data_IF_844494570568
#
_entry.id   IF_844494570568
#
_cell.length_a   1.000
_cell.length_b   1.000
_cell.length_c   1.000
_cell.angle_alpha   90.00
_cell.angle_beta   90.00
_cell.angle_gamma   90.00
#
_symmetry.space_group_name_H-M   'P 1'
#
loop_
_entity.id
_entity.type
_entity.pdbx_description
1 polymer ?
#
# COMPACT_ATOMS: atom_id res chain seq x y z
N UNK A 1 -62.64 25.42 -15.79
CA UNK A 1 -62.55 25.01 -17.28
C UNK A 1 -62.69 23.77 -17.31
N UNK A 2 -63.28 23.28 -17.84
CA UNK A 2 -63.39 21.61 -17.61
C UNK A 2 -62.63 20.55 -17.73
N UNK A 3 -62.61 19.51 -16.21
CA UNK A 3 -62.97 18.42 -16.22
C UNK A 3 -62.69 17.46 -17.65
N UNK A 4 -62.48 16.32 -17.24
CA UNK A 4 -63.29 14.91 -18.01
C UNK A 4 -62.05 13.63 -17.30
N UNK A 5 -62.39 12.86 -16.55
CA UNK A 5 -62.05 11.46 -16.61
C UNK A 5 -62.66 10.40 -17.24
N UNK A 6 -61.47 9.44 -17.68
CA UNK A 6 -62.17 7.65 -17.97
C UNK A 6 -60.43 7.39 -18.32
N UNK A 7 -60.68 5.97 -17.93
CA UNK A 7 -61.32 4.89 -17.63
C UNK A 7 -60.70 3.52 -18.44
N UNK A 8 -60.58 2.45 -17.35
CA UNK A 8 -60.90 0.80 -18.01
C UNK A 8 -59.86 0.40 -18.94
N UNK A 9 -59.40 -0.99 -19.32
CA UNK A 9 -59.72 -2.19 -18.34
C UNK A 9 -59.04 -3.56 -19.11
N UNK A 10 -58.55 -3.96 -18.41
CA UNK A 10 -58.56 -5.32 -18.95
C UNK A 10 -57.77 -6.54 -20.19
N UNK A 11 -56.76 -7.27 -20.26
CA UNK A 11 -57.11 -8.28 -20.06
C UNK A 11 -56.07 -9.62 -20.51
N UNK A 12 -55.83 -10.29 -20.14
CA UNK A 12 -55.07 -11.55 -20.57
C UNK A 12 -54.76 -12.22 -22.15
N UNK A 13 -53.21 -12.68 -21.18
CA UNK A 13 -53.10 -13.93 -22.67
C UNK A 13 -51.69 -14.47 -22.05
N UNK A 14 -52.28 -15.69 -21.87
CA UNK A 14 -51.16 -17.57 -21.34
C UNK A 14 -50.93 -18.06 -22.54
N UNK A 15 -49.70 -18.79 -22.34
CA UNK A 15 -49.53 -20.10 -23.33
C UNK A 15 -48.49 -20.08 -24.90
N UNK A 16 -48.13 -20.92 -24.83
CA UNK A 16 -47.36 -22.13 -25.09
C UNK A 16 -46.48 -22.59 -25.56
N UNK A 17 -45.22 -23.33 -25.10
CA UNK A 17 -44.16 -24.99 -25.61
C UNK A 17 -43.93 -24.68 -27.23
N UNK A 18 -42.63 -25.19 -26.99
CA UNK A 18 -42.23 -26.25 -27.82
C UNK A 18 -40.56 -26.44 -28.07
N UNK A 19 -39.59 -27.20 -27.14
CA UNK A 19 -39.53 -28.49 -27.05
C UNK A 19 -38.85 -28.89 -28.95
N UNK A 20 -37.46 -29.11 -28.86
CA UNK A 20 -36.95 -30.56 -29.08
C UNK A 20 -35.33 -30.62 -29.35
N UNK A 21 -34.67 -31.34 -28.59
CA UNK A 21 -33.85 -31.82 -28.98
C UNK A 21 -34.25 -33.53 -29.68
N UNK A 22 -33.09 -33.97 -30.33
CA UNK A 22 -32.35 -34.97 -29.52
C UNK A 22 -30.67 -35.14 -30.65
N UNK A 23 -30.21 -35.89 -29.41
CA UNK A 23 -28.75 -36.92 -29.46
C UNK A 23 -28.03 -36.86 -31.04
N UNK A 24 -26.45 -37.10 -30.90
CA UNK A 24 -26.38 -38.62 -30.41
C UNK A 24 -25.10 -38.71 -29.85
N UNK A 25 -24.31 -39.22 -28.97
CA UNK A 25 -23.92 -40.52 -28.68
C UNK A 25 -22.51 -40.76 -29.37
N UNK A 26 -21.45 -40.55 -28.43
CA UNK A 26 -19.78 -41.12 -28.53
C UNK A 26 -19.75 -42.63 -28.74
N UNK A 27 -19.13 -43.25 -29.68
CA UNK A 27 -18.99 -44.43 -29.50
C UNK A 27 -16.80 -44.13 -29.15
N UNK A 28 -15.88 -45.07 -28.72
CA UNK A 28 -15.38 -46.16 -28.70
C UNK A 28 -13.93 -46.04 -29.64
N UNK A 29 -12.77 -46.45 -29.50
CA UNK A 29 -12.04 -47.10 -28.52
C UNK A 29 -10.85 -47.16 -28.95
N UNK A 30 -10.07 -46.50 -28.12
CA UNK A 30 -8.44 -46.40 -27.41
C UNK A 30 -7.57 -48.28 -27.77
N UNK A 31 -6.90 -48.57 -28.51
CA UNK A 31 -6.33 -50.08 -28.45
C UNK A 31 -4.73 -49.42 -27.75
N UNK A 32 -4.28 -50.61 -26.75
CA UNK A 32 -3.23 -50.43 -26.04
C UNK A 32 -2.98 -51.66 -26.95
N UNK A 33 -1.32 -51.96 -26.73
CA UNK A 33 -0.34 -52.92 -26.94
C UNK A 33 0.55 -52.84 -26.65
N UNK A 34 1.35 -53.70 -25.95
CA UNK A 34 2.55 -53.98 -25.36
C UNK A 34 2.92 -55.04 -26.05
N UNK A 35 4.32 -54.91 -26.59
CA UNK A 35 5.02 -56.47 -26.94
C UNK A 35 6.46 -56.48 -26.34
N UNK A 36 6.77 -57.14 -25.21
CA UNK A 36 7.54 -57.82 -24.59
C UNK A 36 9.11 -57.77 -25.07
N UNK A 37 9.87 -57.94 -23.94
CA UNK A 37 11.33 -58.47 -23.68
C UNK A 37 11.88 -59.57 -24.85
N UNK A 38 13.12 -58.89 -25.21
CA UNK A 38 14.16 -60.34 -25.59
C UNK A 38 15.17 -60.45 -24.53
N UNK A 39 15.44 -61.57 -24.02
CA UNK A 39 16.86 -62.45 -23.38
C UNK A 39 17.57 -62.90 -24.21
N UNK A 40 18.72 -62.13 -24.06
CA UNK A 40 19.99 -62.92 -24.60
C UNK A 40 21.12 -64.01 -24.04
N UNK A 41 21.56 -64.75 -23.86
CA UNK A 41 22.42 -65.64 -22.98
C UNK A 41 23.84 -65.22 -23.53
N UNK A 42 24.78 -64.90 -22.86
CA UNK A 42 25.98 -65.15 -23.38
C UNK A 42 26.98 -65.67 -21.75
N UNK A 43 27.84 -66.53 -22.14
CA UNK A 43 28.31 -67.40 -21.40
C UNK A 43 29.24 -66.76 -20.21
N UNK A 44 29.69 -67.73 -19.28
CA UNK A 44 30.51 -67.90 -17.96
C UNK A 44 31.39 -68.05 -18.06
N UNK A 45 32.87 -67.16 -18.08
CA UNK A 45 33.94 -68.01 -18.05
C UNK A 45 34.85 -67.90 -16.63
N UNK A 46 34.57 -69.21 -15.76
CA UNK A 46 35.62 -69.40 -14.48
C UNK A 46 37.05 -68.48 -14.21
N UNK A 47 37.15 -67.98 -13.45
CA UNK A 47 38.52 -67.39 -13.11
C UNK A 47 38.83 -67.19 -12.32
N UNK A 48 39.94 -67.32 -11.38
CA UNK A 48 39.99 -67.67 -9.85
C UNK A 48 40.15 -66.21 -9.01
N UNK A 49 40.04 -66.64 -7.96
CA UNK A 49 39.84 -65.53 -6.91
C UNK A 49 41.06 -64.68 -6.91
N UNK A 50 41.77 -63.58 -6.33
CA UNK A 50 42.79 -62.96 -6.05
C UNK A 50 41.81 -62.65 -4.58
N UNK A 51 43.53 -62.80 -4.08
CA UNK A 51 43.69 -62.38 -2.53
C UNK A 51 43.15 -60.99 -1.90
N UNK A 52 42.55 -61.21 -0.47
CA UNK A 52 41.90 -59.85 0.09
C UNK A 52 42.76 -58.92 0.06
N UNK A 53 42.53 -58.06 -0.41
CA UNK A 53 43.20 -56.37 -0.41
C UNK A 53 42.60 -55.87 1.13
N UNK A 54 43.65 -55.56 1.39
CA UNK A 54 42.92 -54.73 3.31
C UNK A 54 42.18 -53.59 2.47
N UNK A 55 41.23 -53.73 3.09
CA UNK A 55 40.38 -51.82 3.08
C UNK A 55 40.73 -50.85 3.96
N UNK A 56 41.18 -49.52 3.14
CA UNK A 56 42.01 -48.31 4.45
C UNK A 56 40.66 -48.34 5.47
N UNK A 57 41.06 -48.03 6.62
CA UNK A 57 39.92 -48.19 7.56
C UNK A 57 39.89 -46.63 7.16
N UNK A 58 38.39 -46.52 7.57
CA UNK A 58 38.08 -45.13 7.42
C UNK A 58 38.29 -43.79 7.80
N UNK A 59 38.81 -42.78 7.64
CA UNK A 59 39.22 -41.77 8.40
C UNK A 59 38.04 -41.16 9.63
N UNK A 60 38.22 -40.99 10.51
CA UNK A 60 37.40 -40.14 11.41
C UNK A 60 37.12 -39.45 10.71
N UNK A 61 35.47 -39.10 10.70
CA UNK A 61 34.97 -38.11 10.18
C UNK A 61 34.79 -37.29 11.48
N UNK A 62 35.70 -35.99 10.61
CA UNK A 62 35.36 -34.63 11.64
C UNK A 62 34.02 -34.13 11.65
N UNK A 63 33.71 -33.87 13.14
CA UNK A 63 32.30 -33.15 12.78
C UNK A 63 32.32 -31.95 12.18
N UNK A 64 31.66 -32.27 10.92
CA UNK A 64 31.41 -30.93 10.17
C UNK A 64 31.16 -29.88 11.33
N UNK A 65 31.52 -28.81 11.54
CA UNK A 65 31.42 -27.25 12.95
C UNK A 65 30.16 -27.22 11.66
N UNK A 66 28.89 -27.44 12.28
CA UNK A 66 27.35 -26.32 11.94
C UNK A 66 27.98 -24.71 12.03
N UNK A 67 28.70 -24.34 11.01
CA UNK A 67 28.10 -22.73 10.97
C UNK A 67 26.46 -22.48 11.39
N UNK A 68 27.34 -21.64 12.21
CA UNK A 68 26.05 -20.87 12.78
C UNK A 68 24.96 -20.32 11.83
N UNK A 69 23.54 -20.84 11.66
CA UNK A 69 22.69 -20.14 11.06
C UNK A 69 22.79 -18.48 11.08
N UNK A 70 23.00 -17.99 10.13
CA UNK A 70 23.12 -16.51 10.24
C UNK A 70 22.30 -16.25 11.32
N UNK A 71 22.86 -15.24 12.36
CA UNK A 71 21.82 -14.78 13.09
C UNK A 71 20.91 -13.71 12.97
N UNK A 72 19.46 -14.19 12.99
CA UNK A 72 18.60 -13.19 12.26
C UNK A 72 18.48 -11.80 13.12
N UNK A 73 19.15 -10.71 11.82
CA UNK A 73 19.30 -9.31 12.16
C UNK A 73 19.41 -9.08 13.18
N UNK A 74 20.29 -8.68 14.28
CA UNK A 74 20.37 -8.58 15.66
C UNK A 74 20.70 -7.32 15.69
N UNK A 75 19.49 -6.33 16.03
CA UNK A 75 19.05 -4.64 15.77
C UNK A 75 20.58 -4.58 16.81
N UNK A 76 20.92 -3.05 16.79
CA UNK A 76 22.27 -2.32 17.93
C UNK A 76 20.59 -2.17 19.05
N UNK A 77 21.77 -2.08 19.86
CA UNK A 77 21.20 -2.06 21.64
C UNK A 77 20.16 -0.74 21.28
N UNK A 78 18.97 -0.93 21.78
CA UNK A 78 17.81 0.72 21.96
C UNK A 78 17.09 0.57 20.59
N UNK A 79 17.24 -0.19 20.03
CA UNK A 79 16.79 -0.06 18.18
C UNK A 79 15.70 -1.36 18.22
N UNK A 80 14.69 -0.86 17.33
CA UNK A 80 13.66 -1.43 16.84
C UNK A 80 13.63 -1.28 15.45
N UNK A 81 12.47 -2.50 14.91
CA UNK A 81 12.12 -2.12 13.57
C UNK A 81 11.21 -1.29 13.42
N UNK A 82 11.04 -0.49 12.72
CA UNK A 82 9.71 0.99 12.56
C UNK A 82 8.63 -0.33 11.95
N UNK A 83 7.64 0.64 12.06
CA UNK A 83 6.11 -0.29 12.00
C UNK A 83 5.67 0.06 10.72
N UNK A 84 6.05 1.27 10.24
CA UNK A 84 6.46 1.73 8.68
C UNK A 84 6.70 1.67 7.94
N UNK A 85 8.16 1.37 7.76
CA UNK A 85 9.70 1.42 7.11
C UNK A 85 10.54 0.49 6.83
N UNK A 86 10.24 -0.66 8.44
CA UNK A 86 10.54 -1.69 8.89
C UNK A 86 12.12 -1.49 9.11
N UNK A 87 13.07 -0.20 8.27
CA UNK A 87 14.41 -0.06 8.70
C UNK A 87 14.37 0.31 10.71
N UNK A 88 15.83 0.06 10.81
CA UNK A 88 15.98 0.47 12.34
C UNK A 88 15.97 2.11 12.87
N UNK A 89 15.05 1.78 13.94
CA UNK A 89 15.08 2.87 15.06
C UNK A 89 15.12 3.25 15.73
N UNK A 90 15.32 4.28 16.55
CA UNK A 90 15.58 4.47 18.25
C UNK A 90 13.88 3.94 18.64
N UNK A 91 13.65 2.86 19.84
CA UNK A 91 12.33 2.25 20.05
C UNK A 91 11.65 3.33 20.31
N UNK A 92 12.19 4.71 21.54
CA UNK A 92 10.93 5.46 21.31
C UNK A 92 10.29 5.98 20.35
N UNK A 93 11.16 5.85 19.18
CA UNK A 93 10.45 6.70 17.89
C UNK A 93 9.84 5.08 17.18
N UNK A 94 10.28 4.61 17.06
CA UNK A 94 9.74 3.05 16.44
C UNK A 94 8.32 2.57 17.54
N UNK A 95 8.03 2.92 19.18
CA UNK A 95 7.25 2.42 19.78
C UNK A 95 6.32 3.78 20.35
N UNK A 96 6.04 4.87 19.36
CA UNK A 96 5.08 5.67 19.97
C UNK A 96 4.44 5.93 18.50
N UNK A 97 3.12 6.41 18.44
CA UNK A 97 2.04 6.67 17.46
C UNK A 97 2.68 7.70 16.73
N UNK A 98 2.43 6.94 15.25
CA UNK A 98 3.14 8.16 14.33
C UNK A 98 2.18 9.02 13.92
N UNK A 99 2.46 10.84 13.97
CA UNK A 99 1.32 12.00 13.50
C UNK A 99 1.38 11.34 11.85
N UNK A 100 -0.24 11.38 11.44
CA UNK A 100 -0.65 11.88 9.95
C UNK A 100 -0.94 13.38 9.73
N UNK A 101 0.29 13.75 8.57
CA UNK A 101 -0.27 15.14 8.21
C UNK A 101 -0.98 14.98 6.91
N UNK A 102 -2.10 15.98 6.58
CA UNK A 102 -2.69 16.33 5.14
C UNK A 102 -1.60 17.15 4.63
N UNK A 103 -0.94 16.79 3.51
CA UNK A 103 -0.72 17.78 2.81
C UNK A 103 -0.92 18.14 1.20
N UNK A 104 -0.96 19.70 1.36
CA UNK A 104 -1.46 19.93 -0.49
C UNK A 104 -0.61 19.00 -1.54
N UNK A 105 -1.34 19.59 -2.25
CA UNK A 105 -0.91 18.36 -3.75
C UNK A 105 -1.10 19.49 -5.05
N UNK A 106 -1.01 20.61 -5.25
CA UNK A 106 -1.41 21.65 -6.37
C UNK A 106 0.09 22.43 -6.53
N UNK A 107 0.10 22.37 -7.85
CA UNK A 107 1.23 22.94 -8.22
C UNK A 107 1.55 24.50 -6.86
N UNK A 108 0.86 24.96 -6.71
CA UNK A 108 0.95 26.51 -6.09
C UNK A 108 1.67 26.15 -4.39
N UNK A 109 1.46 25.00 -3.99
CA UNK A 109 1.41 24.31 -2.35
C UNK A 109 3.06 23.36 -3.04
N UNK A 110 3.92 23.48 -4.17
CA UNK A 110 4.48 22.79 -4.41
C UNK A 110 6.05 23.64 -4.41
N UNK A 111 7.08 22.99 -4.28
CA UNK A 111 7.72 22.01 -3.22
C UNK A 111 6.97 21.58 -1.99
N UNK A 112 6.38 20.51 -1.53
CA UNK A 112 5.94 19.87 -0.49
C UNK A 112 6.91 20.40 0.51
N UNK A 113 6.94 20.88 1.80
CA UNK A 113 8.27 21.19 2.95
C UNK A 113 8.05 19.90 4.17
N UNK A 114 9.04 19.19 3.91
CA UNK A 114 9.52 18.07 5.61
C UNK A 114 8.94 16.37 4.94
N UNK A 115 8.53 16.56 3.33
CA UNK A 115 7.34 15.21 3.30
C UNK A 115 8.65 14.21 2.85
N UNK A 116 9.56 14.56 2.42
CA UNK A 116 10.61 13.36 2.74
C UNK A 116 10.91 12.56 3.81
N UNK A 117 10.72 12.61 5.17
CA UNK A 117 10.48 12.04 6.32
C UNK A 117 9.43 11.12 6.68
N UNK A 118 8.29 11.21 5.68
CA UNK A 118 6.98 10.09 5.87
C UNK A 118 7.56 9.06 5.85
N UNK A 119 7.32 7.89 6.41
CA UNK A 119 7.55 6.59 6.45
C UNK A 119 6.87 5.76 4.99
N UNK A 120 5.63 6.29 5.19
CA UNK A 120 4.63 6.28 4.02
C UNK A 120 3.90 7.10 4.01
N UNK A 121 3.29 7.50 2.52
CA UNK A 121 2.58 8.80 2.05
C UNK A 121 1.77 7.79 1.35
N UNK A 122 0.15 8.32 1.52
CA UNK A 122 -1.48 8.00 0.93
C UNK A 122 -1.29 9.40 -0.18
N UNK A 123 -1.83 8.83 -0.87
CA UNK A 123 -2.19 9.70 -2.28
C UNK A 123 -3.64 9.42 -3.35
N UNK A 124 -4.53 10.44 -2.95
CA UNK A 124 -5.94 10.10 -3.14
C UNK A 124 -6.37 11.09 -4.07
N UNK A 125 -7.48 11.13 -5.15
CA UNK A 125 -8.20 12.06 -5.69
C UNK A 125 -9.08 13.18 -4.37
N UNK A 126 -9.38 13.92 -5.14
CA UNK A 126 -10.18 14.93 -4.00
C UNK A 126 -11.27 15.95 -5.13
N UNK A 127 -12.16 16.83 -4.95
CA UNK A 127 -12.42 17.62 -5.68
C UNK A 127 -11.78 17.94 -6.80
N UNK A 128 -12.66 18.31 -8.39
CA UNK A 128 -12.21 19.35 -9.09
C UNK A 128 -10.62 18.30 -9.94
N UNK A 129 -10.63 17.09 -9.65
CA UNK A 129 -9.43 16.58 -10.30
C UNK A 129 -8.40 16.73 -9.65
N UNK A 130 -7.95 17.44 -8.70
CA UNK A 130 -6.56 17.05 -7.98
C UNK A 130 -6.47 16.07 -6.98
N UNK A 131 -5.13 16.08 -6.33
CA UNK A 131 -4.59 15.09 -5.75
C UNK A 131 -4.70 15.94 -4.27
N UNK A 132 -4.57 14.80 -3.32
CA UNK A 132 -4.01 15.21 -2.17
C UNK A 132 -3.29 14.48 -1.29
N UNK A 133 -2.14 14.58 -0.86
CA UNK A 133 -1.16 13.61 0.03
C UNK A 133 -1.45 13.71 1.85
N UNK A 134 -1.23 12.40 2.43
CA UNK A 134 -0.82 12.40 3.42
C UNK A 134 0.12 11.75 4.21
N UNK A 135 0.79 12.20 4.64
CA UNK A 135 2.44 11.80 5.15
C UNK A 135 2.39 11.45 6.53
N UNK A 136 2.26 9.79 7.04
CA UNK A 136 2.83 9.33 8.63
C UNK A 136 4.55 9.48 8.79
N UNK A 137 4.68 10.07 10.06
CA UNK A 137 5.91 10.64 10.19
C UNK A 137 6.09 9.43 11.64
N UNK A 138 6.68 9.06 11.50
CA UNK A 138 7.26 8.06 12.69
C UNK A 138 8.45 8.82 13.91
N UNK A 139 9.15 9.65 12.80
CA UNK A 139 10.56 10.72 13.37
C UNK A 139 9.50 12.26 13.07
N UNK A 140 9.46 12.85 14.38
CA UNK A 140 8.58 14.63 14.36
C UNK A 140 9.57 15.15 15.24
N UNK A 141 10.55 14.74 15.34
CA UNK A 141 11.19 15.41 17.28
C UNK A 141 11.80 16.27 16.62
N UNK A 142 12.43 16.43 15.83
CA UNK A 142 13.11 17.87 15.04
C UNK A 142 12.56 18.05 13.59
N UNK A 143 11.56 18.06 13.85
CA UNK A 143 10.88 18.46 12.36
C UNK A 143 10.43 20.11 12.29
N UNK A 144 11.29 20.93 11.21
CA UNK A 144 11.47 22.41 11.40
C UNK A 144 10.33 22.72 10.75
N UNK A 145 9.85 22.13 9.81
CA UNK A 145 8.77 22.26 8.98
C UNK A 145 7.61 21.28 8.16
N UNK A 146 6.48 20.98 7.94
CA UNK A 146 5.80 19.92 7.27
C UNK A 146 4.47 21.00 6.64
N UNK A 147 4.28 20.80 5.57
CA UNK A 147 3.30 21.01 4.74
C UNK A 147 3.64 21.41 3.58
N UNK A 148 2.56 22.26 2.79
CA UNK A 148 1.40 23.07 3.41
C UNK A 148 0.40 22.64 3.90
N UNK A 149 -0.42 22.68 5.37
CA UNK A 149 -1.16 21.83 5.31
C UNK A 149 -2.78 21.61 5.24
N UNK A 150 -3.51 20.97 4.59
CA UNK A 150 -4.45 20.92 3.56
C UNK A 150 -5.94 19.83 4.33
N UNK A 151 -7.24 20.16 3.94
CA UNK A 151 -8.20 19.83 4.29
C UNK A 151 -8.10 17.91 4.42
N UNK A 152 -8.91 17.71 5.32
CA UNK A 152 -9.61 16.38 5.56
C UNK A 152 -10.55 15.52 4.58
N UNK A 153 -10.75 14.80 4.80
CA UNK A 153 -11.76 13.60 3.58
C UNK A 153 -11.97 12.35 4.44
N UNK A 154 -12.84 11.67 4.32
CA UNK A 154 -13.82 10.98 5.05
C UNK A 154 -12.30 9.43 4.58
N UNK A 155 -12.23 9.61 3.87
CA UNK A 155 -11.72 8.06 3.58
C UNK A 155 -9.66 8.01 4.11
N UNK A 156 -9.06 9.13 3.96
CA UNK A 156 -7.92 9.66 4.91
C UNK A 156 -8.26 9.11 5.99
N UNK A 157 -9.36 9.54 6.97
CA UNK A 157 -9.65 9.45 8.39
C UNK A 157 -9.27 7.39 8.08
N UNK A 158 -10.58 6.98 7.98
CA UNK A 158 -10.46 5.83 7.88
C UNK A 158 -8.79 4.88 7.68
N UNK A 159 -8.30 5.57 6.94
CA UNK A 159 -6.55 5.06 6.67
C UNK A 159 -5.68 5.87 7.64
N UNK A 160 -5.52 6.77 8.15
CA UNK A 160 -5.32 7.08 9.33
C UNK A 160 -5.46 6.61 10.09
N UNK A 161 -6.32 6.05 11.27
CA UNK A 161 -6.65 5.06 12.07
C UNK A 161 -6.44 3.79 11.77
N UNK A 162 -6.30 3.47 10.67
CA UNK A 162 -5.45 1.77 10.64
C UNK A 162 -3.76 1.81 11.10
N UNK A 163 -3.12 2.83 11.28
CA UNK A 163 -2.18 3.31 12.17
C UNK A 163 -1.77 4.11 13.43
N UNK A 164 -3.37 4.11 13.82
CA UNK A 164 -3.46 4.32 15.31
C UNK A 164 -2.56 5.57 15.57
N UNK A 165 -2.80 6.41 14.23
CA UNK A 165 -1.91 8.12 14.30
C UNK A 165 -2.45 8.49 14.71
N UNK A 166 -2.14 9.77 15.08
CA UNK A 166 -2.34 11.43 15.49
C UNK A 166 -2.66 12.06 14.18
N UNK A 167 -3.57 12.56 13.78
CA UNK A 167 -4.18 13.15 12.62
C UNK A 167 -4.52 14.57 12.50
N UNK A 168 -3.19 15.63 11.79
CA UNK A 168 -3.49 16.49 11.36
C UNK A 168 -3.57 17.57 10.57
N UNK A 169 -4.78 18.31 10.56
CA UNK A 169 -5.19 18.81 9.29
C UNK A 169 -5.49 19.51 9.27
N UNK A 170 -6.27 20.64 8.67
CA UNK A 170 -6.40 22.16 8.15
C UNK A 170 -7.97 21.94 7.64
N UNK A 171 -8.75 22.23 8.32
CA UNK A 171 -10.17 22.23 7.66
C UNK A 171 -10.58 21.12 7.34
N UNK A 172 -11.86 20.63 6.29
CA UNK A 172 -12.47 19.06 6.25
C UNK A 172 -13.49 19.24 5.36
N UNK A 173 -13.83 18.24 4.79
CA UNK A 173 -14.91 17.87 3.97
C UNK A 173 -16.16 17.69 5.36
N UNK A 174 -17.68 18.17 4.56
CA UNK A 174 -18.67 18.21 5.80
C UNK A 174 -19.27 16.78 5.87
N UNK A 175 -18.47 16.04 5.40
CA UNK A 175 -19.16 14.47 5.56
C UNK A 175 -17.62 13.72 6.67
N UNK A 176 -16.76 14.16 6.41
CA UNK A 176 -15.74 14.13 7.59
C UNK A 176 -15.60 14.31 8.57
N UNK A 177 -16.70 15.37 9.37
CA UNK A 177 -16.81 15.57 10.25
C UNK A 177 -17.51 14.89 11.62
N UNK A 178 -18.45 13.86 10.82
CA UNK A 178 -19.35 12.70 12.36
C UNK A 178 -17.74 11.50 12.03
N UNK A 179 -16.95 11.32 11.83
CA UNK A 179 -15.70 10.10 12.03
C UNK A 179 -14.46 11.28 12.84
N UNK A 180 -14.30 12.71 12.50
CA UNK A 180 -13.82 13.79 13.07
C UNK A 180 -13.85 13.28 14.92
N UNK A 181 -15.64 13.80 15.13
CA UNK A 181 -16.02 13.55 16.20
C UNK A 181 -16.19 11.97 16.91
N UNK A 182 -15.58 11.16 16.30
CA UNK A 182 -16.02 10.13 16.87
C UNK A 182 -14.82 9.64 18.03
N UNK A 183 -14.75 8.44 18.88
CA UNK A 183 -13.50 8.15 19.51
C UNK A 183 -12.30 6.65 18.74
N UNK A 184 -12.52 7.16 17.21
CA UNK A 184 -11.86 6.28 16.81
C UNK A 184 -10.30 6.93 15.78
N UNK A 185 -10.45 8.18 16.04
CA UNK A 185 -9.44 9.29 15.53
C UNK A 185 -9.22 10.16 16.77
N UNK A 186 -8.22 10.68 17.27
CA UNK A 186 -7.59 11.85 17.39
C UNK A 186 -7.18 12.55 16.55
N UNK A 187 -7.57 13.82 15.90
CA UNK A 187 -7.02 14.36 15.32
C UNK A 187 -7.34 16.37 16.05
N UNK A 188 -6.19 16.86 15.01
CA UNK A 188 -5.81 18.17 15.66
C UNK A 188 -6.19 18.89 14.26
N UNK A 189 -7.58 20.10 14.20
CA UNK A 189 -8.24 20.43 13.33
C UNK A 189 -7.16 21.64 13.19
N UNK A 190 -6.61 22.90 12.31
CA UNK A 190 -6.06 23.66 12.24
C UNK A 190 -7.16 25.25 12.23
N UNK A 191 -8.56 24.81 12.14
CA UNK A 191 -9.54 25.61 12.07
C UNK A 191 -9.82 25.81 13.27
N UNK A 192 -9.69 25.00 14.47
CA UNK A 192 -9.80 25.11 15.69
C UNK A 192 -8.06 25.60 16.59
N UNK A 193 -7.59 25.04 16.14
CA UNK A 193 -6.51 25.03 17.24
C UNK A 193 -5.10 25.81 16.50
N UNK A 194 -5.77 26.78 15.18
CA UNK A 194 -4.65 27.96 14.59
C UNK A 194 -3.25 28.18 15.42
N UNK A 195 -3.50 29.17 15.87
CA UNK A 195 -1.58 29.84 15.76
C UNK A 195 -1.06 28.85 16.79
N UNK A 196 -1.96 27.95 18.06
CA UNK A 196 -1.57 26.87 18.84
C UNK A 196 -0.71 26.01 18.27
N UNK A 197 -0.79 25.33 17.55
CA UNK A 197 -0.83 24.31 16.71
C UNK A 197 0.37 24.62 15.59
N UNK A 198 -0.66 25.52 14.39
CA UNK A 198 -0.28 25.44 13.29
C UNK A 198 0.09 27.20 13.56
N UNK A 199 1.39 27.65 12.19
CA UNK A 199 1.67 28.82 11.82
C UNK A 199 1.49 28.91 10.31
N UNK A 200 1.45 30.37 10.10
CA UNK A 200 1.36 30.64 8.52
C UNK A 200 3.07 31.12 8.00
N UNK A 201 2.83 30.56 6.74
CA UNK A 201 4.39 31.35 6.45
C UNK A 201 3.87 32.55 5.14
N UNK A 202 4.68 33.64 4.48
CA UNK A 202 4.44 34.67 4.12
C UNK A 202 4.87 34.45 2.16
N UNK A 203 5.74 33.54 1.95
CA UNK A 203 5.96 33.03 1.10
C UNK A 203 5.13 32.58 0.02
N UNK A 204 4.04 32.17 0.64
CA UNK A 204 2.63 31.22 -0.35
C UNK A 204 1.35 32.02 0.36
N UNK A 205 0.07 32.24 -1.09
CA UNK A 205 -0.92 32.87 -0.22
C UNK A 205 -1.99 31.86 0.31
N UNK A 206 -3.03 32.38 1.10
CA UNK A 206 -3.85 31.36 1.72
C UNK A 206 -4.25 30.65 0.71
N UNK A 207 -5.05 29.91 0.58
CA UNK A 207 -4.36 28.77 2.03
C UNK A 207 -3.48 27.52 1.74
N UNK A 208 -2.45 28.30 1.04
CA UNK A 208 -1.60 27.02 0.55
C UNK A 208 -0.32 27.57 1.68
N UNK A 209 -0.81 28.04 2.94
CA UNK A 209 0.58 28.39 3.51
C UNK A 209 0.37 28.37 4.68
N UNK A 210 -0.52 27.41 5.21
CA UNK A 210 -0.02 26.85 7.01
C UNK A 210 0.81 25.58 7.03
N UNK A 211 1.24 25.69 7.92
CA UNK A 211 2.19 24.38 8.60
C UNK A 211 2.30 24.19 9.63
N UNK A 212 3.06 23.25 10.04
CA UNK A 212 3.56 22.42 11.83
C UNK A 212 4.84 22.62 11.72
N UNK A 213 5.09 22.42 12.84
CA UNK A 213 6.71 22.07 13.28
C UNK A 213 6.63 21.28 14.69
N UNK A 214 7.58 20.74 14.77
CA UNK A 214 7.73 20.05 16.36
C UNK A 214 6.82 20.27 17.42
N UNK A 215 7.35 21.47 17.52
CA UNK A 215 6.59 22.06 18.84
C UNK A 215 4.94 22.13 18.29
N UNK A 216 4.83 22.52 17.22
CA UNK A 216 3.06 22.27 17.06
C UNK A 216 2.83 21.09 16.96
N UNK A 217 3.01 20.30 16.90
CA UNK A 217 2.98 18.73 16.92
C UNK A 217 2.55 18.23 18.36
N UNK A 218 3.81 18.62 19.70
CA UNK A 218 3.69 18.36 20.70
C UNK A 218 2.43 19.19 21.04
N UNK A 219 2.40 20.95 21.08
CA UNK A 219 1.05 21.71 21.99
C UNK A 219 -0.41 21.11 20.99
N UNK A 220 -0.03 20.35 19.56
CA UNK A 220 -1.44 19.65 19.52
C UNK A 220 -2.17 18.13 20.52
N UNK A 221 -0.34 17.56 20.40
CA UNK A 221 -0.73 16.33 21.46
C UNK A 221 -1.11 16.97 23.30
N UNK A 222 -0.81 17.93 23.56
CA UNK A 222 -0.98 18.60 25.16
C UNK A 222 -2.45 18.65 25.21
N UNK A 223 -2.87 20.24 24.29
CA UNK A 223 -3.99 20.54 23.98
C UNK A 223 -5.05 19.55 24.38
N UNK A 224 -5.15 18.98 23.62
CA UNK A 224 -6.14 17.61 23.35
C UNK A 224 -6.05 16.36 24.38
N UNK A 225 -5.27 16.44 24.83
CA UNK A 225 -4.52 15.23 26.16
C UNK A 225 -4.12 13.74 25.35
N UNK A 226 -4.09 13.87 24.32
CA UNK A 226 -4.15 12.81 23.37
C UNK A 226 -2.56 11.74 24.04
N UNK A 227 -3.21 10.37 24.20
CA UNK A 227 -2.10 9.81 24.12
C UNK A 227 -0.97 9.55 23.04
N UNK A 228 0.60 9.27 23.38
CA UNK A 228 1.18 9.54 22.34
C UNK A 228 2.03 8.12 22.08
N UNK A 229 1.68 7.06 22.91
CA UNK A 229 2.23 5.41 22.77
C UNK A 229 1.23 4.55 21.94
N UNK A 230 1.31 3.96 21.19
CA UNK A 230 0.29 3.10 20.58
C UNK A 230 -0.86 1.94 21.82
N UNK A 231 -1.64 1.68 21.43
CA UNK A 231 -2.66 1.04 22.02
C UNK A 231 -2.12 -0.41 22.09
N UNK A 232 -2.26 -0.88 23.16
CA UNK A 232 -1.85 -2.32 23.73
C UNK A 232 -2.52 -3.04 22.70
N UNK A 233 -1.09 -3.85 22.79
CA UNK A 233 -0.78 -5.32 21.45
C UNK A 233 -1.20 -4.64 20.14
N UNK A 234 -0.29 -3.37 19.74
CA UNK A 234 0.06 -3.36 17.93
C UNK A 234 1.27 -3.52 18.20
N UNK A 235 1.15 -4.21 17.18
CA UNK A 235 2.71 -4.42 16.58
C UNK A 235 2.68 -4.49 15.16
N UNK A 236 2.45 -3.59 14.41
CA UNK A 236 2.20 -3.30 13.45
C UNK A 236 1.67 -4.01 12.56
N UNK A 237 1.29 -3.82 10.93
CA UNK A 237 0.73 -4.58 10.07
C UNK A 237 1.63 -4.86 8.52
N UNK A 238 2.41 -3.96 8.44
CA UNK A 238 3.28 -4.34 7.44
C UNK A 238 4.21 -5.76 7.86
N UNK A 239 4.60 -6.53 6.87
CA UNK A 239 5.38 -7.71 6.99
C UNK A 239 6.95 -6.79 5.98
N UNK A 240 7.97 -7.05 6.26
CA UNK A 240 9.02 -6.49 5.83
C UNK A 240 9.88 -7.35 5.61
N UNK A 241 10.58 -7.79 4.40
CA UNK A 241 11.36 -8.52 3.80
C UNK A 241 13.08 -7.76 4.56
N UNK A 242 13.75 -8.65 5.09
CA UNK A 242 15.57 -8.44 5.57
C UNK A 242 16.24 -8.10 4.44
N UNK A 243 16.64 -6.85 4.86
CA UNK A 243 17.72 -6.47 4.24
C UNK A 243 18.96 -7.95 3.53
N UNK A 244 18.94 -8.62 3.52
CA UNK A 244 19.89 -9.64 3.36
C UNK A 244 18.89 -10.21 2.31
N UNK A 245 17.84 -10.54 2.08
CA UNK A 245 16.24 -10.98 1.14
C UNK A 245 15.25 -10.31 1.06
N UNK A 246 16.25 -9.39 0.03
CA UNK A 246 14.80 -8.41 -0.31
C UNK A 246 13.54 -8.91 -1.01
N UNK A 247 12.69 -8.54 -1.16
CA UNK A 247 11.63 -8.90 -2.19
C UNK A 247 12.01 -8.71 -3.62
N UNK A 248 12.80 -9.44 -4.48
CA UNK A 248 12.53 -8.88 -5.93
C UNK A 248 11.37 -8.99 -6.77
N UNK A 249 10.02 -10.00 -6.43
CA UNK A 249 9.38 -9.98 -7.30
C UNK A 249 9.41 -11.04 -8.75
N UNK A 250 10.26 -11.86 -8.53
CA UNK A 250 10.85 -12.59 -9.39
C UNK A 250 10.13 -12.71 -10.84
N UNK A 251 8.80 -13.27 -10.65
CA UNK A 251 7.77 -13.91 -11.56
C UNK A 251 6.95 -12.26 -11.83
N UNK A 252 7.09 -11.32 -11.38
CA UNK A 252 6.44 -9.94 -11.66
C UNK A 252 6.90 -9.65 -12.66
N UNK A 253 5.92 -8.77 -13.96
CA UNK A 253 5.87 -7.93 -14.74
C UNK A 253 6.66 -6.67 -14.41
N UNK A 254 7.25 -6.46 -15.67
CA UNK A 254 8.28 -4.85 -15.48
C UNK A 254 6.96 -3.63 -15.05
N UNK A 255 7.94 -3.31 -14.38
CA UNK A 255 7.60 -1.82 -13.33
C UNK A 255 8.35 -0.93 -13.26
N UNK A 256 8.98 -0.87 -13.78
CA UNK A 256 10.24 0.29 -14.44
C UNK A 256 9.73 1.58 -14.13
N UNK A 257 8.39 1.83 -15.03
CA UNK A 257 7.64 2.90 -14.91
C UNK A 257 6.25 3.09 -14.08
N UNK A 258 6.44 3.67 -13.32
CA UNK A 258 4.39 3.68 -12.98
C UNK A 258 4.27 4.81 -12.54
N UNK A 259 2.77 4.78 -13.36
CA UNK A 259 1.67 6.14 -13.52
C UNK A 259 0.30 5.74 -12.71
N UNK A 260 -0.48 6.37 -12.14
CA UNK A 260 -1.99 6.31 -11.46
C UNK A 260 -2.71 6.70 -12.52
N UNK A 261 -3.65 6.03 -12.89
CA UNK A 261 -4.87 6.70 -13.55
C UNK A 261 -5.73 7.17 -13.06
N UNK A 262 -6.49 8.69 -13.87
CA UNK A 262 -7.22 9.02 -12.83
C UNK A 262 -6.25 10.34 -12.54
N UNK A 263 -5.20 10.83 -12.30
CA UNK A 263 -4.45 11.79 -11.87
C UNK A 263 -3.94 12.70 -12.64
N UNK A 264 -5.03 13.29 -13.29
CA UNK A 264 -5.10 14.49 -14.58
C UNK A 264 -4.26 15.79 -14.20
N UNK A 265 -4.82 16.22 -12.82
CA UNK A 265 -4.05 17.70 -12.68
C UNK A 265 -2.30 17.53 -12.66
N UNK A 266 -2.20 16.35 -11.61
CA UNK A 266 -0.42 16.41 -10.98
C UNK A 266 0.05 15.59 -12.62
N UNK A 267 -0.57 14.66 -13.10
CA UNK A 267 0.47 13.68 -13.95
C UNK A 267 1.62 13.16 -13.26
N UNK A 268 1.50 12.78 -11.86
CA UNK A 268 2.44 12.02 -11.74
C UNK A 268 3.62 11.14 -12.53
N UNK A 269 4.44 10.79 -11.78
CA UNK A 269 4.80 9.02 -12.31
C UNK A 269 6.12 8.52 -11.39
N UNK A 270 6.57 7.80 -11.21
CA UNK A 270 7.62 6.76 -10.53
C UNK A 270 8.45 6.16 -11.64
N UNK A 271 9.61 6.42 -11.80
CA UNK A 271 10.98 5.58 -12.33
C UNK A 271 11.62 4.92 -11.67
N UNK A 272 12.28 4.10 -12.10
CA UNK A 272 13.02 3.10 -11.06
C UNK A 272 14.18 3.59 -11.27
N UNK A 273 15.20 3.67 -10.33
CA UNK A 273 16.18 3.68 -10.70
C UNK A 273 17.04 2.34 -10.11
N UNK A 274 17.78 1.90 -10.63
CA UNK A 274 18.29 0.68 -10.56
C UNK A 274 19.79 0.83 -9.53
N UNK A 275 20.15 2.11 -9.54
CA UNK A 275 21.29 2.38 -8.85
C UNK A 275 21.05 2.45 -7.34
N UNK A 276 19.87 3.16 -6.69
CA UNK A 276 19.46 3.38 -5.50
C UNK A 276 18.55 2.28 -5.22
N UNK A 277 17.82 1.86 -6.78
CA UNK A 277 16.85 0.80 -5.76
C UNK A 277 15.68 0.99 -5.41
N UNK A 278 15.34 2.31 -5.99
CA UNK A 278 14.15 3.20 -5.50
C UNK A 278 13.50 3.38 -6.70
N UNK A 279 11.94 3.91 -5.90
CA UNK A 279 11.77 4.65 -7.46
C UNK A 279 11.33 6.11 -6.86
N UNK A 280 11.98 6.69 -8.13
CA UNK A 280 12.05 8.45 -7.95
C UNK A 280 10.98 8.94 -8.43
N UNK A 281 10.39 9.99 -7.69
CA UNK A 281 8.97 10.60 -7.96
C UNK A 281 9.20 11.84 -8.66
N UNK A 282 8.11 11.90 -9.62
CA UNK A 282 7.96 13.57 -10.82
C UNK A 282 7.01 13.33 -10.44
N UNK A 283 6.16 15.07 -10.80
CA UNK A 283 4.80 15.45 -11.04
C UNK A 283 4.59 16.82 -11.41
N UNK A 284 3.82 17.44 -12.11
CA UNK A 284 3.87 18.44 -13.18
C UNK A 284 4.42 18.56 -14.00
N UNK A 285 5.41 17.82 -14.57
CA UNK A 285 6.04 17.78 -15.38
C UNK A 285 7.79 17.26 -14.89
N UNK A 286 8.36 17.66 -13.52
CA UNK A 286 9.50 17.75 -13.00
C UNK A 286 9.79 17.03 -12.02
N UNK A 287 10.91 16.53 -11.26
CA UNK A 287 11.59 15.82 -9.96
C UNK A 287 10.66 16.31 -9.05
N UNK A 288 9.67 15.87 -8.23
CA UNK A 288 9.12 16.14 -6.71
C UNK A 288 10.06 16.45 -5.66
N UNK A 289 10.62 17.55 -5.04
CA UNK A 289 11.32 17.43 -4.32
C UNK A 289 10.60 18.03 -2.88
N UNK A 290 11.50 17.47 -2.00
CA UNK A 290 11.74 18.18 -0.66
C UNK A 290 12.16 19.24 -0.78
N UNK A 291 11.17 20.52 0.35
CA UNK A 291 11.54 22.01 -0.16
C UNK A 291 12.64 21.89 0.99
N UNK A 292 12.50 21.64 2.26
CA UNK A 292 13.74 21.35 3.19
C UNK A 292 14.89 20.69 2.63
N UNK A 293 15.03 19.94 1.96
CA UNK A 293 16.56 18.84 1.96
C UNK A 293 16.81 19.70 0.38
N UNK A 294 15.92 19.67 -0.39
CA UNK A 294 15.74 19.90 -1.92
C UNK A 294 16.13 18.99 -2.71
N UNK A 295 15.72 17.66 -2.32
CA UNK A 295 16.43 16.21 -2.86
C UNK A 295 15.21 15.83 -3.49
N UNK A 296 15.02 15.21 -4.26
CA UNK A 296 13.84 14.35 -4.62
C UNK A 296 13.24 13.14 -4.46
N UNK A 297 12.26 13.11 -4.47
CA UNK A 297 11.66 12.16 -2.98
C UNK A 297 11.80 10.51 -4.29
N UNK A 298 12.33 9.90 -3.46
CA UNK A 298 12.37 8.26 -3.56
C UNK A 298 11.40 7.54 -2.74
N UNK A 299 10.95 6.44 -3.42
CA UNK A 299 10.66 5.06 -2.08
C UNK A 299 11.02 3.78 -2.91
N UNK A 300 10.55 2.87 -1.75
CA UNK A 300 10.85 1.45 -1.95
C UNK A 300 9.53 0.51 -2.26
N UNK A 301 8.90 1.09 -1.98
CA UNK A 301 7.57 0.45 -2.44
C UNK A 301 6.75 0.97 -2.97
N UNK A 302 5.91 1.24 -4.16
CA UNK A 302 4.44 1.45 -4.25
C UNK A 302 3.40 0.52 -4.08
N UNK A 303 2.32 1.32 -3.73
CA UNK A 303 0.92 -0.02 -3.82
C UNK A 303 -0.23 1.00 -4.20
N UNK A 304 -0.46 0.41 -5.72
CA UNK A 304 -1.71 0.71 -5.82
C UNK A 304 -2.72 0.29 -5.56
N UNK A 305 -3.73 1.27 -5.36
CA UNK A 305 -4.79 -0.14 -4.36
C UNK A 305 -6.28 0.62 -5.27
N UNK A 306 -6.83 0.09 -6.13
CA UNK A 306 -8.28 0.28 -6.84
C UNK A 306 -9.60 0.62 -5.66
N UNK A 307 -9.65 1.45 -5.52
CA UNK A 307 -11.36 1.78 -4.91
C UNK A 307 -12.43 2.07 -5.62
N UNK A 308 -13.67 1.34 -5.34
CA UNK A 308 -14.87 1.48 -5.16
C UNK A 308 -15.01 2.78 -5.39
N UNK A 309 -15.91 3.85 -5.51
CA UNK A 309 -16.23 5.24 -5.38
C UNK A 309 -18.20 5.30 -6.00
N UNK A 310 -18.24 6.57 -5.33
CA UNK A 310 -19.16 7.19 -6.00
C UNK A 310 -19.01 9.00 -5.47
N UNK A 311 -19.95 10.04 -6.09
CA UNK A 311 -20.13 11.47 -5.50
C UNK A 311 -20.89 11.20 -4.46
N UNK A 312 -20.96 11.90 -3.37
CA UNK A 312 -21.91 12.13 -2.19
C UNK A 312 -23.65 12.30 -2.44
N UNK A 313 -23.60 13.20 -3.53
CA UNK A 313 -24.88 13.49 -4.42
C UNK A 313 -24.43 14.54 -5.86
N UNK A 314 -25.41 14.43 -6.15
CA UNK A 314 -25.11 14.40 -7.83
C UNK A 314 -24.94 16.09 -7.95
N UNK A 315 -25.07 16.74 -7.05
CA UNK A 315 -24.60 18.24 -7.09
C UNK A 315 -23.10 18.46 -6.03
N UNK A 316 -22.51 17.11 -5.39
CA UNK A 316 -21.53 17.10 -4.86
C UNK A 316 -20.16 17.11 -5.27
N UNK A 317 -19.32 18.34 -5.29
CA UNK A 317 -18.35 17.53 -5.55
C UNK A 317 -17.15 16.55 -5.22
N UNK A 318 -17.29 16.45 -3.82
CA UNK A 318 -17.16 15.45 -2.61
C UNK A 318 -17.34 13.82 -3.44
N UNK A 319 -16.55 13.43 -3.27
CA UNK A 319 -16.03 12.24 -3.51
C UNK A 319 -16.44 10.73 -2.12
N UNK A 320 -17.06 10.08 -2.61
CA UNK A 320 -16.80 9.04 -1.29
C UNK A 320 -16.23 7.57 -2.14
N UNK A 321 -14.70 7.24 -1.58
CA UNK A 321 -14.24 6.44 -1.89
C UNK A 321 -14.21 5.17 -0.95
N UNK A 322 -14.57 4.11 -1.33
CA UNK A 322 -14.60 2.96 -0.53
C UNK A 322 -12.85 2.73 -0.33
N UNK A 323 -12.63 2.84 0.99
CA UNK A 323 -11.16 2.38 0.94
C UNK A 323 -11.58 1.49 2.05
N UNK A 324 -12.87 0.42 2.23
CA UNK A 324 -12.99 -0.01 3.77
C UNK A 324 -13.10 -1.52 3.07
N UNK A 325 -14.36 -2.02 1.99
CA UNK A 325 -15.03 -2.82 1.85
C UNK A 325 -13.97 -3.82 0.88
N UNK A 326 -12.69 -3.45 0.39
CA UNK A 326 -11.54 -4.16 -0.33
C UNK A 326 -11.88 -3.78 -1.84
N UNK A 327 -10.92 -5.07 -2.19
CA UNK A 327 -10.31 -4.37 -4.00
C UNK A 327 -9.32 -5.04 -4.48
N UNK A 328 -9.07 -4.90 -5.95
CA UNK A 328 -7.80 -4.88 -6.57
C UNK A 328 -6.96 -4.07 -6.38
N UNK A 329 -5.23 -4.81 -6.10
CA UNK A 329 -4.54 -3.25 -6.07
C UNK A 329 -3.08 -4.10 -6.98
N UNK A 330 -2.19 -3.25 -7.10
CA UNK A 330 -0.91 -3.87 -7.28
C UNK A 330 0.30 -3.20 -6.41
N UNK A 331 1.08 -4.43 -6.22
CA UNK A 331 2.36 -4.37 -5.08
C UNK A 331 3.66 -3.77 -6.30
N UNK A 332 4.17 -2.73 -5.96
CA UNK A 332 5.69 -2.48 -6.68
C UNK A 332 6.94 -2.74 -6.29
N UNK A 333 7.81 -3.26 -6.03
CA UNK A 333 9.44 -2.83 -5.86
C UNK A 333 10.54 -3.36 -6.54
N UNK A 334 11.39 -3.29 -6.07
CA UNK A 334 12.77 -3.75 -7.16
C UNK A 334 12.79 -3.79 -8.89
N UNK A 335 11.78 -2.63 -9.43
CA UNK A 335 11.40 -2.70 -10.88
C UNK A 335 10.77 -3.44 -11.25
N UNK A 336 9.46 -4.32 -10.62
CA UNK A 336 8.72 -5.44 -10.64
C UNK A 336 7.31 -5.05 -9.99
N UNK A 337 6.36 -5.56 -10.54
CA UNK A 337 5.24 -5.69 -10.23
C UNK A 337 4.48 -6.78 -9.74
N UNK A 338 3.51 -7.39 -9.01
CA UNK A 338 2.32 -8.12 -8.90
C UNK A 338 1.20 -7.49 -8.37
N UNK A 339 0.24 -8.11 -9.10
CA UNK A 339 -1.33 -8.20 -8.93
C UNK A 339 -1.51 -8.55 -7.14
N UNK A 340 -2.30 -7.55 -6.75
CA UNK A 340 -2.73 -8.25 -5.06
C UNK A 340 -4.08 -7.67 -4.57
N UNK A 341 -4.66 -8.08 -4.11
CA UNK A 341 -6.34 -7.89 -3.23
C UNK A 341 -5.62 -7.44 -1.78
N UNK A 342 -6.33 -6.13 -1.81
CA UNK A 342 -6.59 -5.58 -0.33
C UNK A 342 -8.15 -5.76 0.40
N UNK A 343 -7.79 -5.75 1.31
CA UNK A 343 -9.00 -5.41 2.71
C UNK A 343 -8.99 -5.11 3.40
N UNK A 344 -9.55 -4.88 4.37
CA UNK A 344 -10.07 -4.54 6.01
C UNK A 344 -10.95 -5.58 6.68
N UNK A 345 -10.84 -6.08 7.69
CA UNK A 345 -12.04 -7.07 8.64
C UNK A 345 -12.33 -5.64 9.35
N UNK A 346 -12.56 -4.39 9.86
CA UNK A 346 -12.66 -3.29 10.69
C UNK A 346 -12.59 -1.89 9.41
N UNK A 347 -13.61 -1.00 9.48
CA UNK A 347 -13.45 0.17 9.00
C UNK A 347 -11.86 0.93 9.38
N UNK A 348 -12.02 0.63 10.73
CA UNK A 348 -10.23 1.43 11.46
C UNK A 348 -9.85 0.61 11.54
N UNK A 349 -9.55 -0.56 11.26
CA UNK A 349 -8.70 -1.14 10.98
C UNK A 349 -7.61 -1.15 10.34
N UNK A 350 -6.29 -2.03 10.16
CA UNK A 350 -5.40 -2.10 9.15
C UNK A 350 -5.95 -2.78 7.07
N UNK A 351 -4.95 -2.16 6.28
CA UNK A 351 -5.17 -2.37 5.80
C UNK A 351 -4.50 -3.09 4.86
N UNK A 352 -5.17 -4.80 4.58
CA UNK A 352 -3.95 -5.92 4.62
C UNK A 352 -3.97 -6.26 3.02
N UNK A 353 -2.86 -6.32 2.34
CA UNK A 353 -2.50 -6.67 0.98
C UNK A 353 -2.06 -8.38 0.30
N UNK A 354 -2.22 -8.81 0.36
CA UNK A 354 -2.23 -10.38 -0.63
C UNK A 354 -2.18 -10.57 -2.07
N UNK A 355 -0.90 -11.59 -1.92
CA UNK A 355 -0.80 -11.45 -3.18
C UNK A 355 -1.97 -12.90 -3.76
N UNK A 356 -1.48 -13.14 -5.06
CA UNK A 356 -2.63 -14.19 -6.01
C UNK A 356 -2.64 -15.77 -5.30
N UNK A 357 -2.21 -15.93 -4.12
CA UNK A 357 -1.79 -17.19 -3.21
C UNK A 357 -2.91 -16.73 -2.13
N UNK A 358 -2.94 -15.79 -1.86
CA UNK A 358 -3.70 -15.06 -0.64
C UNK A 358 -2.80 -14.95 0.66
N UNK A 359 -1.40 -14.74 0.33
CA UNK A 359 -0.09 -14.59 1.61
C UNK A 359 -0.11 -13.09 1.42
N UNK A 360 -0.10 -13.12 2.31
CA UNK A 360 0.19 -10.98 2.89
C UNK A 360 2.01 -11.24 2.34
N UNK A 361 1.49 -10.28 1.46
CA UNK A 361 2.73 -9.68 0.64
C UNK A 361 4.46 -9.44 1.93
N UNK A 362 5.28 -9.41 1.64
CA UNK A 362 6.48 -8.20 2.20
C UNK A 362 6.60 -7.14 1.78
N UNK A 363 6.82 -5.83 2.02
CA UNK A 363 7.86 -4.60 1.82
C UNK A 363 9.12 -4.91 1.83
N UNK A 364 9.72 -4.35 1.14
CA UNK A 364 11.26 -4.11 1.49
C UNK A 364 11.41 -2.55 1.93
N UNK A 365 12.52 -3.21 3.04
CA UNK A 365 12.69 -2.09 3.70
C UNK A 365 12.66 -0.26 3.29
N UNK A 366 12.44 0.46 3.88
CA UNK A 366 12.19 1.43 3.58
C UNK A 366 10.90 2.38 3.29
N UNK A 367 10.45 3.50 2.57
CA UNK A 367 9.26 4.33 2.62
C UNK A 367 8.72 3.55 1.71
N UNK A 368 6.91 3.73 1.23
CA UNK A 368 5.97 3.41 0.87
C UNK A 368 5.09 4.20 0.13
N UNK A 369 5.25 4.22 -0.78
CA UNK A 369 3.70 5.07 -1.62
C UNK A 369 2.65 4.44 -1.69
N UNK A 370 1.67 4.93 -1.01
CA UNK A 370 -0.01 4.01 -1.42
C UNK A 370 -0.34 5.25 -2.50
N UNK A 371 -0.87 4.66 -3.53
CA UNK A 371 -2.19 5.55 -4.73
C UNK A 371 -3.71 4.63 -4.65
N UNK A 372 -4.33 5.61 -4.15
CA UNK A 372 -5.43 5.37 -4.49
C UNK A 372 -5.86 5.67 -5.93
N UNK A 373 -6.40 4.67 -6.79
CA UNK A 373 -6.90 4.81 -7.35
C UNK A 373 -8.37 4.16 -7.74
N UNK A 374 -9.35 5.49 -8.22
CA UNK A 374 -10.72 4.84 -8.70
C UNK A 374 -10.78 4.36 -9.59
N UNK A 375 -11.32 2.86 -8.91
CA UNK A 375 -11.26 1.69 -10.10
C UNK A 375 -11.99 1.88 -11.38
N UNK A 376 -12.97 2.69 -11.82
CA UNK A 376 -13.09 3.47 -13.06
C UNK A 376 -12.09 3.65 -13.90
N UNK A 377 -10.70 3.66 -13.48
CA UNK A 377 -9.78 4.31 -13.72
C UNK A 377 -8.56 3.61 -14.09
N UNK A 378 -8.93 2.00 -13.45
CA UNK A 378 -7.94 1.28 -13.36
C UNK A 378 -7.24 0.51 -14.55
N UNK A 379 -7.74 0.96 -15.39
CA UNK A 379 -7.34 -0.12 -17.12
C UNK A 379 -6.49 1.89 -17.50
N UNK A 380 -6.12 2.47 -16.95
CA UNK A 380 -5.46 3.87 -17.39
C UNK A 380 -3.95 3.73 -16.69
N UNK A 381 -4.20 3.15 -15.36
CA UNK A 381 -2.78 2.68 -14.45
C UNK A 381 -1.77 1.97 -15.32
N UNK A 382 -0.32 2.94 -15.63
CA UNK A 382 0.68 2.64 -16.92
C UNK A 382 1.27 1.99 -15.46
N UNK A 383 1.76 0.77 -15.68
CA UNK A 383 3.00 -0.41 -15.35
C UNK A 383 3.76 -0.79 -15.87
N UNK A 384 4.87 -0.42 -16.73
CA UNK A 384 5.34 -1.10 -17.41
C UNK A 384 7.41 -1.10 -17.18
#
# INVERSE_FOLDING_TARGET
MGIALLGSMMLFGCRKIGETAPETASAGTSYVSEETAGESKTETKATEPPAPTEDPAPEPLVPEAIEPTPAEDALPEGMVKSYLTGEPVAEVQGRRRPVAVMLSNIISACPQSGISRAGVIYEAPVEGGITRLMGLFENYDDLEKIGSVRSCREYYVYLAAGFDALYYHYGQAAYAIPLLESDHIDNVNGMEYSEQVYYRTSDRPSPHNAYLDAAGIAAGIDLCGYRTSYKDGYDGFFQFASETEPETLEQGRNAAYVAPGGYFHNNPWFSYDEASGTYLRYQFGEPQIDEMTQEQLAVKNIIVQYCSWKKYDDNAEYLDIDVVNGGMGTYITSGKAIDVTWSKDDPWGVTKYRDSNGEKIKLNLGKTWVLIVLDNYADETEIR
#
